data_IF_187105628677
#
_entry.id   IF_187105628677
#
_cell.length_a   1.000
_cell.length_b   1.000
_cell.length_c   1.000
_cell.angle_alpha   90.00
_cell.angle_beta   90.00
_cell.angle_gamma   90.00
#
_symmetry.space_group_name_H-M   'P 1'
#
loop_
_entity.id
_entity.type
_entity.pdbx_description
1 polymer ?
#
# COMPACT_ATOMS: atom_id res chain seq x y z
N UNK A 1 -14.86 -2.07 -7.74
CA UNK A 1 -14.97 -1.63 -6.32
C UNK A 1 -14.70 -0.75 -5.94
N UNK A 2 -15.54 0.07 -4.57
CA UNK A 2 -15.25 0.94 -4.23
C UNK A 2 -13.65 1.04 -3.20
N UNK A 3 -14.06 0.15 -3.02
CA UNK A 3 -12.48 -0.22 -1.90
C UNK A 3 -11.65 -0.69 -2.28
N UNK A 4 -11.10 -0.90 -3.58
CA UNK A 4 -10.10 -1.43 -4.36
C UNK A 4 -9.46 -0.75 -5.17
N UNK A 5 -8.29 -0.64 -4.86
CA UNK A 5 -7.36 0.20 -5.11
C UNK A 5 -6.22 -0.60 -6.62
N UNK A 6 -5.96 -0.23 -7.78
CA UNK A 6 -5.09 -0.99 -8.38
C UNK A 6 -3.82 0.02 -8.28
N UNK A 7 -2.56 -0.58 -7.55
CA UNK A 7 -1.78 -0.23 -7.53
C UNK A 7 -0.43 -0.37 -8.74
N UNK A 8 0.50 0.89 -9.20
CA UNK A 8 1.27 0.10 -10.69
C UNK A 8 2.58 0.57 -9.82
N UNK A 9 3.68 -0.30 -9.84
CA UNK A 9 5.20 -0.52 -9.28
C UNK A 9 5.87 -0.58 -10.31
N UNK A 10 6.67 0.24 -10.49
CA UNK A 10 7.79 0.73 -11.26
C UNK A 10 8.90 0.91 -10.48
N UNK A 11 10.17 0.55 -10.04
CA UNK A 11 10.36 -1.18 -10.34
C UNK A 11 8.88 -1.85 -9.99
N UNK A 12 9.05 -3.22 -10.21
CA UNK A 12 8.37 -4.31 -9.49
C UNK A 12 8.88 -4.17 -7.98
N UNK A 13 7.95 -4.53 -7.01
CA UNK A 13 8.49 -5.66 -5.57
C UNK A 13 9.99 -7.11 -5.39
N UNK A 14 10.80 -7.18 -4.87
CA UNK A 14 11.48 -8.35 -5.03
C UNK A 14 10.66 -9.57 -5.02
N UNK A 15 10.98 -10.21 -5.63
CA UNK A 15 10.84 -12.30 -5.50
C UNK A 15 10.00 -12.15 -4.14
N UNK A 16 9.23 -13.11 -4.39
CA UNK A 16 7.94 -13.03 -4.83
C UNK A 16 6.96 -12.17 -5.14
N UNK A 17 6.71 -10.92 -4.99
CA UNK A 17 6.36 -9.99 -4.90
C UNK A 17 6.11 -9.31 -6.30
N UNK A 18 6.89 -9.83 -7.64
CA UNK A 18 7.12 -9.20 -8.51
C UNK A 18 6.31 -8.74 -9.62
N UNK A 19 5.17 -9.09 -9.24
CA UNK A 19 4.07 -8.29 -10.54
C UNK A 19 3.92 -6.84 -9.74
N UNK A 20 4.06 -6.46 -11.15
CA UNK A 20 3.68 -4.81 -11.91
C UNK A 20 2.43 -4.41 -11.31
N UNK A 21 1.70 -4.99 -11.37
CA UNK A 21 0.33 -4.63 -11.00
C UNK A 21 -0.24 -5.17 -9.77
N UNK A 22 -0.34 -4.84 -8.44
CA UNK A 22 -0.98 -4.53 -7.36
C UNK A 22 -2.33 -4.54 -6.91
N UNK A 23 -2.76 -5.03 -6.07
CA UNK A 23 -4.46 -4.84 -5.83
C UNK A 23 -4.40 -4.26 -4.10
N UNK A 24 -4.55 -2.80 -3.67
CA UNK A 24 -5.13 -2.71 -2.58
C UNK A 24 -6.31 -3.05 -2.14
N UNK A 25 -6.78 -4.08 -1.32
CA UNK A 25 -7.91 -4.18 -0.39
C UNK A 25 -8.55 -3.77 0.74
N UNK A 26 -8.82 -2.57 0.48
CA UNK A 26 -8.74 -1.53 1.37
C UNK A 26 -10.27 -2.50 2.80
N UNK A 27 -10.88 -3.20 2.61
CA UNK A 27 -12.30 -4.10 2.78
C UNK A 27 -11.58 -4.91 3.55
N UNK A 28 -10.60 -5.37 3.31
CA UNK A 28 -9.64 -6.44 3.89
C UNK A 28 -8.12 -5.82 5.24
N UNK A 29 -8.10 -5.02 5.80
CA UNK A 29 -7.74 -4.50 6.56
C UNK A 29 -7.36 -4.80 8.20
N UNK A 30 -6.14 -4.82 9.00
CA UNK A 30 -6.23 -5.58 9.94
C UNK A 30 -5.18 -4.57 11.00
N UNK A 31 -5.31 -4.76 12.29
CA UNK A 31 -4.86 -4.13 12.81
C UNK A 31 -3.49 -5.14 13.14
N UNK A 32 -1.98 -5.02 13.43
CA UNK A 32 -1.02 -6.20 13.31
C UNK A 32 -0.09 -5.17 14.14
N UNK A 33 0.55 -6.02 14.95
CA UNK A 33 2.38 -5.25 15.23
C UNK A 33 3.17 -5.96 14.30
N UNK A 34 4.09 -5.05 15.12
CA UNK A 34 5.22 -5.00 13.64
C UNK A 34 6.52 -6.30 13.82
N UNK A 35 6.54 -7.21 14.67
CA UNK A 35 6.51 -8.65 15.06
C UNK A 35 5.90 -9.71 13.62
N UNK A 36 4.80 -9.39 13.40
CA UNK A 36 4.08 -10.15 12.37
C UNK A 36 4.23 -9.54 11.00
N UNK A 37 5.23 -8.79 11.07
CA UNK A 37 5.38 -8.08 9.21
C UNK A 37 6.50 -8.81 9.15
N UNK A 38 6.69 -9.21 7.31
CA UNK A 38 7.88 -9.96 7.08
C UNK A 38 7.96 -9.04 6.08
N UNK A 39 9.11 -7.75 5.73
CA UNK A 39 9.40 -6.57 5.20
C UNK A 39 10.01 -7.54 3.76
N UNK A 40 9.52 -7.56 2.54
CA UNK A 40 10.29 -7.74 1.62
C UNK A 40 11.77 -6.91 1.45
N UNK A 41 12.71 -7.98 1.08
CA UNK A 41 14.28 -7.45 1.01
C UNK A 41 14.65 -7.85 -0.27
N UNK A 42 15.65 -7.00 -0.78
CA UNK A 42 16.10 -7.38 -1.93
C UNK A 42 17.15 -8.60 -2.12
N UNK A 43 18.28 -8.57 -1.19
CA UNK A 43 19.05 -9.63 -1.08
C UNK A 43 19.20 -9.46 0.73
N UNK A 44 20.55 -10.32 1.01
CA UNK A 44 21.23 -10.44 1.77
C UNK A 44 22.73 -9.97 2.03
N UNK A 45 23.45 -8.82 3.05
CA UNK A 45 25.00 -8.51 2.51
C UNK A 45 25.89 -9.91 2.94
N UNK A 46 27.12 -9.88 2.73
CA UNK A 46 27.63 -10.70 3.27
C UNK A 46 28.11 -11.17 4.76
N UNK A 47 27.46 -10.20 5.32
CA UNK A 47 27.58 -11.06 7.03
C UNK A 47 25.94 -11.54 7.28
N UNK A 48 25.00 -11.81 5.92
CA UNK A 48 23.80 -12.34 6.41
C UNK A 48 22.78 -11.40 6.70
N UNK A 49 22.87 -10.20 6.72
CA UNK A 49 21.70 -9.09 7.07
C UNK A 49 21.10 -8.76 6.17
N UNK A 50 19.84 -8.67 6.34
CA UNK A 50 18.80 -7.78 5.24
C UNK A 50 18.61 -7.17 4.47
N UNK A 51 18.67 -6.52 3.24
CA UNK A 51 18.62 -5.37 2.88
C UNK A 51 17.41 -5.26 2.33
N UNK A 52 16.54 -4.47 2.71
CA UNK A 52 15.14 -4.45 2.95
C UNK A 52 14.47 -3.63 1.46
N UNK A 53 13.54 -3.61 1.32
CA UNK A 53 13.49 -2.97 0.38
C UNK A 53 12.15 -2.01 0.64
N UNK A 54 12.38 -0.67 0.95
CA UNK A 54 12.08 0.55 1.83
C UNK A 54 11.67 1.45 0.59
N UNK A 55 9.74 1.18 0.59
CA UNK A 55 9.46 3.06 -0.39
C UNK A 55 8.46 3.41 -0.01
N UNK A 56 8.14 4.70 -0.81
CA UNK A 56 6.79 5.44 -0.42
C UNK A 56 5.89 5.67 -2.15
N UNK A 57 4.84 5.13 -1.31
CA UNK A 57 3.66 5.11 -2.53
C UNK A 57 3.74 7.25 -2.21
N UNK A 58 3.03 7.26 -4.08
CA UNK A 58 3.15 8.56 -4.01
C UNK A 58 1.45 8.89 -3.41
N UNK A 59 1.57 10.08 -3.41
CA UNK A 59 0.57 11.32 -2.63
C UNK A 59 -0.84 10.94 -3.36
N UNK A 60 -0.81 11.07 -4.62
CA UNK A 60 -1.74 10.23 -5.90
C UNK A 60 -2.78 9.18 -5.31
N UNK A 61 -1.47 7.90 -5.19
CA UNK A 61 -2.29 6.82 -4.85
C UNK A 61 -2.25 6.49 -3.63
N UNK A 62 -1.41 6.99 -2.56
CA UNK A 62 -2.40 7.12 -0.91
C UNK A 62 -3.84 8.01 -0.90
N UNK A 63 -3.69 8.93 -1.54
CA UNK A 63 -5.41 9.58 -2.11
C UNK A 63 -6.72 8.83 -2.35
N UNK A 64 -6.31 8.03 -3.11
CA UNK A 64 -7.29 6.63 -3.18
C UNK A 64 -6.82 5.87 -2.82
N UNK A 65 -5.85 5.18 -1.69
CA UNK A 65 -6.21 4.40 -1.29
C UNK A 65 -6.89 4.84 0.12
N UNK A 66 -6.76 6.25 0.55
CA UNK A 66 -7.51 6.50 1.97
C UNK A 66 -9.01 6.89 1.38
N UNK A 67 -9.45 7.21 0.13
CA UNK A 67 -10.70 7.46 -0.52
C UNK A 67 -11.44 5.42 -0.02
N UNK A 68 -10.58 4.61 -0.96
CA UNK A 68 -11.08 3.04 -0.38
C UNK A 68 -11.16 2.99 1.05
N UNK A 69 -10.29 3.23 1.94
CA UNK A 69 -10.65 2.92 3.37
C UNK A 69 -11.72 3.33 3.45
N UNK A 70 -12.34 4.71 3.35
CA UNK A 70 -13.25 5.08 3.81
C UNK A 70 -15.10 4.80 3.08
N UNK A 71 -14.39 4.09 2.05
CA UNK A 71 -15.56 3.33 1.55
C UNK A 71 -15.47 1.65 2.44
N UNK A 72 -14.62 1.24 2.76
CA UNK A 72 -14.33 0.14 3.20
C UNK A 72 -15.38 0.45 4.42
N UNK A 73 -14.87 1.06 5.33
CA UNK A 73 -15.41 1.31 6.53
C UNK A 73 -17.21 2.04 6.64
N UNK A 74 -17.54 2.24 5.17
CA UNK A 74 -18.88 2.85 5.32
C UNK A 74 -18.83 4.04 5.52
N UNK A 75 -17.59 4.87 5.89
CA UNK A 75 -17.67 6.50 5.99
C UNK A 75 -17.58 7.53 4.42
N UNK A 76 -18.07 6.80 3.29
CA UNK A 76 -17.66 7.19 2.29
C UNK A 76 -18.24 8.41 2.14
N UNK A 77 -18.85 9.24 2.72
CA UNK A 77 -19.67 10.79 3.12
C UNK A 77 -18.22 11.57 3.34
N UNK A 78 -17.28 11.05 3.96
CA UNK A 78 -15.93 11.67 4.31
C UNK A 78 -14.97 11.71 3.12
N UNK A 79 -15.60 11.38 2.18
CA UNK A 79 -14.39 11.68 1.01
C UNK A 79 -14.43 12.65 0.26
N UNK A 80 -15.68 13.68 0.39
CA UNK A 80 -15.64 15.34 0.09
C UNK A 80 -14.59 15.77 0.28
N UNK A 81 -14.06 15.90 1.94
CA UNK A 81 -13.10 16.43 2.68
C UNK A 81 -11.67 16.00 1.93
N UNK A 82 -11.68 14.79 1.32
CA UNK A 82 -10.59 14.49 -0.07
C UNK A 82 -10.26 15.32 -0.71
N UNK A 83 -10.94 15.92 -1.25
CA UNK A 83 -10.76 16.40 -2.88
C UNK A 83 -10.41 17.87 -2.84
N UNK A 84 -10.65 18.36 -1.59
CA UNK A 84 -10.22 19.75 -1.03
C UNK A 84 -9.00 19.85 -1.30
N UNK A 85 -8.17 19.08 -0.69
CA UNK A 85 -6.35 19.08 -0.47
C UNK A 85 -5.79 19.21 -1.21
N UNK A 86 -6.48 19.47 -2.49
CA UNK A 86 -5.75 19.23 -4.16
C UNK A 86 -5.32 20.95 -4.32
N UNK A 87 -4.96 21.99 -3.87
CA UNK A 87 -4.83 23.41 -3.63
C UNK A 87 -3.40 24.14 -3.80
#
# INVERSE_FOLDING_TARGET
MPYHHRLYLNPTLPEPYNAMIQWVKADMFATVSFKRLNLPFIRKDGGGKREYDMRVIDSVDLLKIRECMLHALGLSYLTTHLQDVTL
#
